data_IF_138042120182
#
_entry.id   IF_138042120182
#
_cell.length_a   1.000
_cell.length_b   1.000
_cell.length_c   1.000
_cell.angle_alpha   90.00
_cell.angle_beta   90.00
_cell.angle_gamma   90.00
#
_symmetry.space_group_name_H-M   'P 1'
#
loop_
_entity.id
_entity.type
_entity.pdbx_description
1 polymer ?
#
# COMPACT_ATOMS: atom_id res chain seq x y z
N UNK A 1 3.78 6.54 6.69
CA UNK A 1 2.83 6.93 5.74
C UNK A 1 2.46 6.15 4.63
N UNK A 2 1.61 5.74 3.76
CA UNK A 2 1.60 5.40 2.86
C UNK A 2 1.06 6.13 1.56
N UNK A 3 1.59 6.60 0.23
CA UNK A 3 0.24 6.75 -0.72
C UNK A 3 0.47 5.51 -1.66
N UNK A 4 -0.79 5.55 -2.18
CA UNK A 4 -0.74 4.74 -3.22
C UNK A 4 -0.97 5.53 -5.10
N UNK A 5 0.18 5.15 -5.90
CA UNK A 5 0.07 5.70 -7.07
C UNK A 5 -0.73 5.61 -8.04
N UNK A 6 -1.52 4.13 -8.35
CA UNK A 6 -2.28 3.75 -8.95
C UNK A 6 -4.07 3.98 -8.41
N UNK A 7 -3.88 4.55 -7.38
CA UNK A 7 -5.14 4.68 -6.70
C UNK A 7 -5.46 6.09 -5.68
N UNK A 8 -6.41 6.73 -5.63
CA UNK A 8 -6.47 8.16 -4.78
C UNK A 8 -6.14 7.90 -3.29
N UNK A 9 -5.43 6.98 -2.75
CA UNK A 9 -5.60 6.92 -1.57
C UNK A 9 -4.05 7.10 -0.62
N UNK A 10 -4.53 7.85 0.31
CA UNK A 10 -3.09 7.90 1.23
C UNK A 10 -4.00 7.82 2.83
N UNK A 11 -2.64 6.56 3.76
CA UNK A 11 -3.11 6.53 4.78
C UNK A 11 -1.58 6.80 5.86
N UNK A 12 -1.78 6.57 6.96
CA UNK A 12 -0.97 6.33 8.40
C UNK A 12 -1.13 5.59 9.11
N UNK A 13 -0.21 5.26 9.44
CA UNK A 13 -0.32 4.38 11.03
C UNK A 13 1.13 4.22 11.46
N UNK A 14 0.56 3.94 12.70
CA UNK A 14 2.12 3.36 14.22
C UNK A 14 2.98 3.09 13.98
N UNK A 15 2.31 1.62 12.89
CA UNK A 15 3.42 0.36 12.71
C UNK A 15 3.16 -0.22 11.47
N UNK A 16 3.99 -0.20 10.81
CA UNK A 16 4.21 -1.19 9.15
C UNK A 16 2.70 -2.31 9.19
N UNK A 17 2.74 -2.87 10.39
CA UNK A 17 1.71 -4.08 10.15
C UNK A 17 0.22 -2.96 9.77
N UNK A 18 0.23 -2.40 10.69
CA UNK A 18 -1.11 -1.15 10.74
C UNK A 18 -1.39 -0.75 9.50
N UNK A 19 -0.05 0.25 8.87
CA UNK A 19 -0.07 0.56 7.69
C UNK A 19 -0.60 0.20 6.48
N UNK A 20 -0.12 -1.25 6.65
CA UNK A 20 -0.75 -1.97 5.55
C UNK A 20 -2.19 -2.76 5.47
N UNK A 21 -2.59 -2.71 6.94
CA UNK A 21 -3.90 -2.69 6.99
C UNK A 21 -4.96 -1.91 6.92
N UNK A 22 -4.41 -0.28 6.92
CA UNK A 22 -5.07 0.27 6.59
C UNK A 22 -5.17 0.81 4.84
N UNK A 23 -4.03 0.38 3.98
CA UNK A 23 -3.82 0.20 2.87
C UNK A 23 -4.90 -0.53 2.13
N UNK A 24 -5.22 -2.22 2.58
CA UNK A 24 -6.09 -3.04 2.19
C UNK A 24 -7.40 -2.60 2.38
N UNK A 25 -7.72 -2.11 3.47
CA UNK A 25 -9.21 -0.79 3.68
C UNK A 25 -9.00 0.08 2.83
N UNK A 26 -8.45 0.69 2.56
CA UNK A 26 -8.53 1.37 1.81
C UNK A 26 -8.21 1.34 0.24
N UNK A 27 -7.72 0.42 0.09
CA UNK A 27 -8.24 -0.30 -1.80
C UNK A 27 -9.51 -1.17 -1.44
N UNK A 28 -10.09 -1.70 -0.42
CA UNK A 28 -11.29 -2.36 -0.67
C UNK A 28 -12.52 -1.50 -0.74
N UNK A 29 -12.58 -0.39 -0.11
CA UNK A 29 -13.28 0.96 -0.05
C UNK A 29 -13.20 1.15 -1.77
N UNK A 30 -12.24 1.47 -1.72
CA UNK A 30 -11.86 2.18 -3.33
C UNK A 30 -13.27 1.63 -4.61
N UNK A 31 -12.41 -0.03 -4.56
CA UNK A 31 -13.26 -1.05 -5.18
C UNK A 31 -14.80 -1.69 -4.68
N UNK A 32 -15.63 -0.66 -3.48
CA UNK A 32 -16.51 -1.40 -3.36
C UNK A 32 -18.03 -1.12 -4.47
N UNK A 33 -18.62 -1.99 -4.63
CA UNK A 33 -19.27 -2.03 -6.25
C UNK A 33 -18.84 -2.23 -7.68
N UNK A 34 -17.06 -1.91 -7.38
CA UNK A 34 -16.96 -1.92 -8.75
C UNK A 34 -16.17 -3.10 -9.51
N UNK A 35 -16.08 -3.17 -10.51
CA UNK A 35 -15.49 -4.15 -11.21
C UNK A 35 -13.84 -4.09 -11.50
N UNK A 36 -13.20 -4.95 -10.45
CA UNK A 36 -11.87 -5.27 -10.51
C UNK A 36 -11.29 -5.15 -12.09
N UNK A 37 -11.94 -5.84 -12.90
CA UNK A 37 -11.45 -6.11 -14.74
C UNK A 37 -11.44 -4.79 -15.06
N UNK A 38 -12.40 -3.86 -14.75
CA UNK A 38 -12.46 -2.66 -15.52
C UNK A 38 -11.46 -1.56 -15.24
N UNK A 39 -10.40 -1.98 -13.87
CA UNK A 39 -9.32 -1.49 -13.90
C UNK A 39 -7.81 -2.36 -14.52
N UNK A 40 -8.00 -3.29 -14.68
CA UNK A 40 -7.18 -4.07 -15.43
C UNK A 40 -6.48 -4.86 -14.02
N UNK A 41 -6.96 -5.46 -12.88
CA UNK A 41 -7.39 -6.22 -12.19
C UNK A 41 -7.37 -7.33 -12.37
N UNK A 42 -7.06 -8.50 -12.43
CA UNK A 42 -7.09 -9.65 -11.68
C UNK A 42 -8.00 -10.32 -10.91
N UNK A 43 -8.64 -10.99 -10.30
CA UNK A 43 -9.58 -11.63 -9.54
C UNK A 43 -8.23 -11.74 -8.30
N UNK A 44 -8.41 -11.19 -7.05
CA UNK A 44 -7.43 -11.58 -6.48
C UNK A 44 -5.66 -11.13 -6.44
N UNK A 45 -5.47 -9.91 -7.29
CA UNK A 45 -4.72 -9.06 -7.26
C UNK A 45 -4.05 -9.25 -6.04
N UNK A 46 -2.35 -9.18 -6.15
CA UNK A 46 -1.76 -8.64 -5.20
C UNK A 46 -1.28 -7.38 -4.87
N UNK A 47 -1.02 -7.15 -3.40
CA UNK A 47 -0.78 -5.73 -3.36
C UNK A 47 1.07 -5.54 -3.46
N UNK A 48 1.79 -5.38 -4.67
CA UNK A 48 3.04 -4.89 -4.06
C UNK A 48 3.58 -3.49 -3.69
N UNK A 49 4.12 -3.62 -2.50
CA UNK A 49 4.62 -2.34 -1.70
C UNK A 49 6.03 -2.04 -1.31
N UNK A 50 6.62 -0.93 -1.94
CA UNK A 50 8.08 -0.57 -1.48
C UNK A 50 8.13 0.16 -0.20
N UNK A 51 8.64 0.12 0.82
CA UNK A 51 9.18 1.45 1.67
C UNK A 51 10.86 1.99 1.66
N UNK A 52 10.73 3.09 1.60
CA UNK A 52 12.06 3.68 2.26
C UNK A 52 12.60 3.31 3.78
N UNK A 53 13.89 3.25 3.75
CA UNK A 53 14.70 3.16 5.04
C UNK A 53 15.58 3.89 5.22
N UNK A 54 15.91 4.84 5.73
CA UNK A 54 17.10 5.90 5.92
C UNK A 54 18.43 4.38 6.12
N UNK A 55 19.06 4.54 5.48
CA UNK A 55 20.63 3.70 5.19
C UNK A 55 21.32 3.92 6.59
N UNK A 56 21.64 2.39 7.00
CA UNK A 56 22.43 2.46 8.41
C UNK A 56 23.75 2.78 8.33
N UNK A 57 24.38 3.97 9.39
CA UNK A 57 25.53 4.17 9.36
C UNK A 57 26.37 3.48 9.05
N UNK A 58 27.59 3.16 8.16
CA UNK A 58 28.27 2.47 8.03
C UNK A 58 29.21 2.22 9.06
N UNK A 59 29.71 1.53 9.79
CA UNK A 59 30.87 1.12 11.14
C UNK A 59 31.42 1.17 9.78
N UNK A 60 32.02 2.22 9.39
CA UNK A 60 33.67 2.15 8.81
C UNK A 60 34.68 2.27 10.16
N UNK A 61 35.21 1.03 10.80
CA UNK A 61 36.33 0.89 11.78
C UNK A 61 37.50 0.79 10.99
#
# INVERSE_FOLDING_TARGET
>A
MAECFDLPAVTQAATLDELMSNVKQAIALQLEGENPADFGLAPGASILASYELEPEPQAHA
#
